data_IF_095182674658
#
_entry.id   IF_095182674658
#
_cell.length_a   1.000
_cell.length_b   1.000
_cell.length_c   1.000
_cell.angle_alpha   90.00
_cell.angle_beta   90.00
_cell.angle_gamma   90.00
#
_symmetry.space_group_name_H-M   'P 1'
#
loop_
_entity.id
_entity.type
_entity.pdbx_description
1 polymer ?
#
# COMPACT_ATOMS: atom_id res chain seq x y z
N UNK A 1 2.11 2.21 1.39
CA UNK A 1 1.27 2.19 0.11
C UNK A 1 0.82 1.80 -1.09
N UNK A 2 2.06 1.87 -1.36
CA UNK A 2 1.70 1.06 -2.68
C UNK A 2 0.97 0.22 -3.13
N UNK A 3 1.10 -0.94 -2.47
CA UNK A 3 0.39 -1.98 -2.25
C UNK A 3 -1.59 -1.54 -2.85
N UNK A 4 -1.58 -0.86 -1.20
CA UNK A 4 -3.33 -0.31 -1.19
C UNK A 4 -3.77 0.37 -2.44
N UNK A 5 -2.86 0.70 -3.36
CA UNK A 5 -3.06 1.18 -4.67
C UNK A 5 -2.98 0.45 -5.87
N UNK A 6 -2.65 -0.78 -5.55
CA UNK A 6 -2.19 -1.82 -7.21
C UNK A 6 -3.40 -1.98 -7.25
N UNK A 7 -4.37 -2.53 -6.55
CA UNK A 7 -5.93 -2.50 -7.66
C UNK A 7 -6.09 -1.25 -8.52
N UNK A 8 -6.14 -0.17 -8.39
CA UNK A 8 -6.17 1.13 -8.97
C UNK A 8 -4.61 1.33 -10.05
N UNK A 9 -4.09 0.27 -10.28
CA UNK A 9 -3.20 0.73 -11.07
C UNK A 9 -3.47 0.31 -12.66
N UNK A 10 -2.62 0.36 -13.80
CA UNK A 10 -2.98 0.06 -15.29
C UNK A 10 -3.12 -1.76 -14.74
N UNK A 11 -3.96 -2.92 -15.03
CA UNK A 11 -4.51 -3.99 -14.86
C UNK A 11 -4.32 -4.73 -15.91
N UNK A 12 -3.57 -4.17 -17.21
CA UNK A 12 -3.34 -4.84 -18.58
C UNK A 12 -1.63 -5.31 -18.48
N UNK A 13 -1.18 -4.34 -17.16
CA UNK A 13 0.05 -4.81 -17.56
C UNK A 13 0.19 -6.47 -16.59
N UNK A 14 0.80 -8.02 -17.27
CA UNK A 14 0.79 -8.97 -16.28
C UNK A 14 0.85 -9.23 -14.87
N UNK A 15 2.24 -8.10 -14.50
CA UNK A 15 2.83 -7.88 -13.50
C UNK A 15 2.20 -7.11 -12.12
N UNK A 16 1.44 -6.01 -12.53
CA UNK A 16 0.37 -5.12 -11.87
C UNK A 16 -0.49 -6.30 -11.17
N UNK A 17 -1.08 -7.05 -12.20
CA UNK A 17 -2.54 -7.69 -12.42
C UNK A 17 -1.99 -8.81 -11.19
N UNK A 18 -0.89 -9.27 -11.12
CA UNK A 18 -0.63 -10.63 -10.18
C UNK A 18 0.05 -9.89 -8.88
N UNK A 19 0.93 -8.79 -8.96
CA UNK A 19 0.49 -7.93 -7.70
C UNK A 19 -0.80 -7.37 -6.74
N UNK A 20 -1.59 -6.91 -7.64
CA UNK A 20 -3.07 -6.70 -7.65
C UNK A 20 -3.63 -7.96 -6.67
N UNK A 21 -3.56 -9.55 -7.36
CA UNK A 21 -4.38 -10.63 -6.58
C UNK A 21 -3.38 -10.69 -5.37
N UNK A 22 -2.27 -10.90 -5.29
CA UNK A 22 -1.30 -11.40 -4.10
C UNK A 22 -2.02 -9.92 -2.75
N UNK A 23 -2.10 -9.11 -2.97
CA UNK A 23 -2.10 -7.65 -2.55
C UNK A 23 -4.03 -8.12 -1.81
N UNK A 24 -4.97 -8.32 -2.83
CA UNK A 24 -6.63 -8.70 -2.50
C UNK A 24 -6.43 -10.19 -1.90
N UNK A 25 -5.59 -11.05 -1.74
CA UNK A 25 -5.33 -12.38 -0.98
C UNK A 25 -5.18 -12.00 0.34
N UNK A 26 -4.17 -10.96 0.73
CA UNK A 26 -3.89 -10.39 1.91
C UNK A 26 -4.77 -9.47 2.52
N UNK A 27 -5.78 -8.56 1.77
CA UNK A 27 -6.66 -7.58 2.21
C UNK A 27 -8.20 -8.85 3.14
N UNK A 28 -7.95 -9.54 2.19
CA UNK A 28 -9.34 -10.99 2.17
C UNK A 28 -9.12 -11.74 3.67
N UNK A 29 -7.71 -11.73 4.08
CA UNK A 29 -6.84 -12.27 4.88
C UNK A 29 -7.07 -11.68 6.37
N UNK A 30 -6.88 -10.40 6.05
CA UNK A 30 -6.96 -9.08 7.10
C UNK A 30 -8.60 -9.10 7.43
N UNK A 31 -9.64 -8.92 6.55
CA UNK A 31 -10.80 -8.32 6.93
C UNK A 31 -11.79 -10.35 7.28
N UNK A 32 -11.26 -11.63 7.20
CA UNK A 32 -11.68 -12.57 7.82
C UNK A 32 -10.86 -12.99 9.34
N UNK A 33 -9.82 -11.68 9.48
CA UNK A 33 -9.44 -11.88 11.23
C UNK A 33 -8.11 -12.53 11.46
N UNK A 34 -7.73 -13.18 10.13
CA UNK A 34 -6.78 -14.33 10.25
C UNK A 34 -5.03 -13.59 10.29
N UNK A 35 -4.89 -11.83 9.67
CA UNK A 35 -3.85 -10.89 9.29
C UNK A 35 -4.58 -9.63 10.36
N UNK A 36 -3.15 -9.14 10.87
CA UNK A 36 -3.70 -7.77 11.44
C UNK A 36 -3.30 -7.08 10.68
N UNK A 37 -3.70 -5.48 10.16
CA UNK A 37 -3.02 -4.25 9.40
C UNK A 37 -2.04 -3.58 10.23
N UNK A 38 -1.54 -3.01 10.10
CA UNK A 38 -0.86 -1.79 10.69
C UNK A 38 -0.71 -0.86 9.65
N UNK A 39 -0.75 0.75 10.21
CA UNK A 39 -0.37 1.60 9.49
C UNK A 39 0.62 2.76 10.14
N UNK A 40 0.93 3.55 9.46
CA UNK A 40 1.58 4.53 10.15
C UNK A 40 1.01 5.93 9.41
N UNK A 41 1.55 7.31 10.19
CA UNK A 41 0.86 8.22 10.05
C UNK A 41 1.26 9.05 8.60
N UNK A 42 2.38 8.45 7.52
CA UNK A 42 2.68 8.79 6.73
C UNK A 42 1.75 7.99 5.49
N UNK A 43 0.96 7.04 5.81
CA UNK A 43 0.05 6.48 5.46
C UNK A 43 -1.53 7.28 5.24
N UNK A 44 -1.72 8.26 5.65
CA UNK A 44 -2.54 9.69 5.84
C UNK A 44 -2.23 10.35 4.99
N UNK A 45 -0.39 11.07 5.24
CA UNK A 45 0.15 11.73 4.12
C UNK A 45 -0.39 11.20 2.41
N UNK A 46 0.16 10.62 2.44
CA UNK A 46 0.56 9.61 1.40
C UNK A 46 -0.84 9.83 0.45
N UNK A 47 -1.82 9.04 1.13
CA UNK A 47 -3.24 8.87 0.82
C UNK A 47 -4.06 10.55 0.24
N UNK A 48 -3.71 11.61 1.24
CA UNK A 48 -4.49 13.06 1.23
C UNK A 48 -3.49 13.69 -0.30
N UNK A 49 -2.08 13.47 -0.31
CA UNK A 49 -1.77 13.74 -1.62
C UNK A 49 -2.00 13.40 -3.09
N UNK A 50 -3.07 11.91 -3.28
CA UNK A 50 -3.61 11.20 -4.35
C UNK A 50 -3.96 12.51 -5.07
N UNK A 51 -4.03 12.09 -6.43
CA UNK A 51 -4.95 13.88 -7.27
C UNK A 51 -6.24 12.92 -7.13
N UNK A 52 -6.42 11.49 -7.36
CA UNK A 52 -7.83 11.43 -7.67
C UNK A 52 -8.38 10.77 -6.30
N UNK A 53 -8.85 11.71 -6.36
CA UNK A 53 -9.90 12.05 -5.28
C UNK A 53 -10.71 10.68 -4.21
N UNK A 54 -11.40 10.16 -5.39
CA UNK A 54 -12.28 8.76 -5.47
C UNK A 54 -11.53 7.56 -4.80
N UNK A 55 -10.13 7.18 -5.39
CA UNK A 55 -9.21 6.62 -4.98
C UNK A 55 -8.59 6.88 -3.58
N UNK A 56 -8.27 8.15 -3.73
CA UNK A 56 -8.62 9.01 -1.99
C UNK A 56 -9.26 7.87 -1.04
N UNK A 57 -10.54 8.89 -1.18
CA UNK A 57 -11.45 8.36 -0.26
C UNK A 57 -12.24 7.10 0.11
N UNK A 58 -11.72 5.71 -1.19
CA UNK A 58 -11.65 4.51 -0.91
C UNK A 58 -10.77 3.79 0.58
N UNK A 59 -9.41 4.55 -0.02
CA UNK A 59 -8.15 3.98 0.85
C UNK A 59 -8.48 4.46 2.17
N UNK A 60 -9.10 5.62 2.09
CA UNK A 60 -8.90 6.57 3.68
C UNK A 60 -9.95 5.38 5.01
N UNK A 61 -11.03 4.98 3.91
CA UNK A 61 -12.20 4.13 4.68
C UNK A 61 -11.48 3.14 5.04
N UNK A 62 -10.53 2.49 4.41
CA UNK A 62 -9.78 1.42 4.77
C UNK A 62 -8.66 1.83 6.10
N UNK A 63 -8.12 2.58 5.90
CA UNK A 63 -7.10 3.09 6.80
C UNK A 63 -7.45 3.61 8.55
N UNK A 64 -8.58 4.07 8.27
CA UNK A 64 -9.57 4.49 9.41
C UNK A 64 -9.98 3.45 10.30
N UNK A 65 -9.71 2.22 9.46
CA UNK A 65 -10.54 0.62 10.74
C UNK A 65 -9.11 -0.21 11.28
N UNK A 66 -7.74 0.52 11.05
CA UNK A 66 -6.74 0.08 11.34
C UNK A 66 -6.67 0.29 12.68
N UNK A 67 -5.17 0.36 13.30
CA UNK A 67 -4.50 0.72 14.35
C UNK A 67 -4.49 2.21 14.57
N UNK A 68 -4.87 3.04 15.49
CA UNK A 68 -5.09 4.74 16.17
C UNK A 68 -4.08 4.84 15.72
N UNK A 69 -4.18 6.35 15.18
CA UNK A 69 -2.84 7.28 14.69
C UNK A 69 -2.17 7.61 15.75
N UNK A 70 -1.15 8.09 16.13
CA UNK A 70 0.20 8.08 17.04
C UNK A 70 1.16 9.34 16.72
N UNK A 71 1.67 9.76 17.77
CA UNK A 71 2.57 10.76 17.55
C UNK A 71 4.12 9.96 16.89
N UNK A 72 5.13 10.30 16.33
CA UNK A 72 6.13 9.66 15.74
C UNK A 72 6.86 10.13 17.61
N UNK A 73 7.28 8.27 18.17
CA UNK A 73 8.11 8.32 19.03
C UNK A 73 9.41 8.65 18.87
N UNK A 74 10.33 9.06 19.75
CA UNK A 74 11.71 9.71 19.84
C UNK A 74 12.05 8.81 19.02
N UNK A 75 12.09 7.61 19.41
CA UNK A 75 12.80 6.10 18.57
C UNK A 75 12.51 6.44 17.52
N UNK A 76 11.70 6.38 17.00
CA UNK A 76 11.02 6.40 15.66
C UNK A 76 11.82 7.39 15.25
N UNK A 77 11.80 8.59 15.50
CA UNK A 77 12.28 9.38 14.66
C UNK A 77 13.71 9.31 14.48
N UNK A 78 14.69 8.97 15.43
CA UNK A 78 15.95 8.56 15.44
C UNK A 78 15.82 7.38 13.97
N UNK A 79 15.33 6.38 14.47
CA UNK A 79 15.57 5.62 13.29
C UNK A 79 15.57 5.59 11.95
N UNK A 80 14.04 6.67 11.68
CA UNK A 80 13.85 7.80 10.22
C UNK A 80 15.17 8.31 9.94
N UNK A 81 15.97 8.95 10.76
CA UNK A 81 17.01 9.58 10.47
C UNK A 81 18.19 8.67 9.94
N UNK A 82 18.93 7.82 10.76
CA UNK A 82 19.93 6.31 10.41
C UNK A 82 18.85 5.64 9.32
N UNK A 83 17.88 5.02 8.99
CA UNK A 83 17.80 4.94 7.48
C UNK A 83 17.80 6.12 6.49
N UNK A 84 17.61 6.84 6.38
CA UNK A 84 17.89 7.67 5.59
C UNK A 84 19.21 8.42 5.40
N UNK A 85 20.06 8.31 6.34
CA UNK A 85 21.09 8.19 6.45
C UNK A 85 22.23 7.09 5.58
N UNK A 86 21.59 6.14 5.58
CA UNK A 86 21.97 5.39 5.42
C UNK A 86 21.64 4.90 3.53
N UNK A 87 20.84 6.23 3.16
CA UNK A 87 20.51 6.47 1.60
C UNK A 87 18.98 5.97 1.37
N UNK A 88 17.81 5.45 2.02
CA UNK A 88 16.76 5.27 2.11
C UNK A 88 15.86 6.89 2.10
N UNK A 89 15.09 6.82 0.95
CA UNK A 89 14.02 8.11 0.91
C UNK A 89 13.22 8.50 2.38
N UNK A 90 12.73 9.51 2.36
CA UNK A 90 12.76 9.68 4.01
C UNK A 90 11.17 8.76 4.37
N UNK A 91 9.80 8.89 3.19
CA UNK A 91 8.89 8.05 3.86
C UNK A 91 9.52 6.41 4.11
N UNK A 92 9.72 6.37 2.74
CA UNK A 92 9.92 4.51 2.64
C UNK A 92 10.90 4.44 4.47
N UNK A 93 11.97 5.14 4.76
CA UNK A 93 12.78 4.99 6.01
C UNK A 93 11.43 5.15 7.47
N UNK A 94 10.31 6.03 7.08
CA UNK A 94 9.35 6.20 7.69
C UNK A 94 8.52 4.96 7.87
N UNK A 95 8.14 4.27 7.01
CA UNK A 95 7.64 3.13 6.93
C UNK A 95 8.37 1.99 7.57
N UNK A 96 9.12 2.02 7.23
CA UNK A 96 10.31 0.88 7.75
C UNK A 96 9.99 1.31 9.70
N UNK A 97 10.70 2.20 9.75
CA UNK A 97 10.39 2.38 11.32
C UNK A 97 9.66 2.77 11.89
N UNK A 98 8.56 2.80 11.72
CA UNK A 98 7.05 2.37 11.88
C UNK A 98 7.21 0.55 11.93
N UNK A 99 6.86 0.06 11.01
CA UNK A 99 6.74 -1.18 11.07
C UNK A 99 7.47 -1.74 12.09
N UNK A 100 8.54 -1.61 12.36
CA UNK A 100 9.84 -2.21 13.13
C UNK A 100 9.41 -1.91 14.93
N UNK A 101 8.95 -0.52 14.73
CA UNK A 101 8.69 -0.07 16.32
C UNK A 101 7.27 -0.29 17.05
N UNK A 102 6.04 -1.10 15.54
CA UNK A 102 5.10 -1.80 15.88
C UNK A 102 5.55 -2.99 16.21
N UNK A 103 6.47 -3.81 15.84
CA UNK A 103 6.70 -4.82 15.90
C UNK A 103 5.90 -5.98 14.26
N UNK A 104 5.93 -5.36 13.70
CA UNK A 104 5.34 -5.87 12.62
C UNK A 104 6.10 -7.16 12.09
N UNK A 105 5.42 -8.22 11.86
CA UNK A 105 6.24 -9.11 11.55
C UNK A 105 6.56 -8.69 9.94
N UNK A 106 5.81 -8.49 9.22
CA UNK A 106 5.91 -8.38 7.47
C UNK A 106 5.90 -6.89 7.04
N UNK A 107 6.47 -5.58 6.35
CA UNK A 107 6.36 -5.11 5.50
C UNK A 107 5.90 -5.25 4.31
N UNK A 108 4.55 -5.38 3.06
CA UNK A 108 4.47 -5.70 2.17
C UNK A 108 4.33 -4.20 1.06
N UNK A 109 5.32 -4.24 0.27
CA UNK A 109 5.50 -3.05 -0.97
C UNK A 109 5.93 -3.54 -2.21
N UNK A 110 4.70 -3.33 -3.23
CA UNK A 110 5.41 -3.33 -4.80
C UNK A 110 6.31 -2.47 -5.25
N UNK A 111 7.43 -1.63 -4.41
CA UNK A 111 8.00 -0.82 -4.84
C UNK A 111 9.51 -1.33 -4.67
N UNK A 112 10.04 -1.86 -6.29
CA UNK A 112 10.83 -2.27 -6.50
C UNK A 112 12.51 -1.50 -5.74
N UNK A 113 12.61 -0.34 -5.77
CA UNK A 113 13.81 0.41 -4.92
C UNK A 113 13.65 0.27 -3.41
N UNK A 114 12.36 0.57 -3.18
CA UNK A 114 12.54 -0.10 -1.48
C UNK A 114 13.12 -1.94 -1.00
N UNK A 115 12.83 -2.47 -2.23
CA UNK A 115 12.30 -4.06 -1.72
C UNK A 115 14.09 -4.55 -1.94
N UNK A 116 14.51 -3.40 -3.15
CA UNK A 116 15.79 -3.74 -3.31
C UNK A 116 16.88 -3.48 -2.29
N UNK A 117 16.81 -1.92 -1.87
CA UNK A 117 17.20 -1.48 -0.57
C UNK A 117 17.00 -2.70 0.28
N UNK A 118 16.10 -2.83 0.88
CA UNK A 118 16.13 -3.73 2.22
C UNK A 118 16.37 -5.24 2.37
N UNK A 119 16.69 -5.79 0.39
CA UNK A 119 17.35 -6.82 0.51
C UNK A 119 18.85 -6.94 0.51
N UNK A 120 19.64 -5.43 0.00
CA UNK A 120 20.79 -5.59 0.20
C UNK A 120 20.95 -4.62 2.05
N UNK A 121 20.31 -4.40 2.32
CA UNK A 121 20.93 -3.88 3.81
C UNK A 121 20.09 -4.66 4.42
N UNK A 122 19.43 -6.00 4.50
CA UNK A 122 18.89 -6.92 5.82
C UNK A 122 19.54 -7.18 6.71
N UNK A 123 21.31 -7.03 6.85
CA UNK A 123 21.42 -6.88 8.12
C UNK A 123 20.94 -5.24 9.07
N UNK A 124 20.73 -4.61 8.41
CA UNK A 124 20.55 -2.98 9.29
C UNK A 124 18.64 -2.88 9.35
N UNK A 125 18.35 -4.10 8.16
CA UNK A 125 16.28 -3.61 8.54
C UNK A 125 15.78 -4.53 9.55
N UNK A 126 15.16 -4.59 10.48
CA UNK A 126 14.40 -5.16 11.55
C UNK A 126 13.55 -5.86 11.29
N UNK A 127 12.73 -5.41 10.40
CA UNK A 127 11.45 -5.92 9.43
C UNK A 127 11.54 -6.34 8.46
N UNK A 128 10.92 -7.88 8.45
CA UNK A 128 10.61 -8.75 6.77
C UNK A 128 9.94 -7.57 6.03
N UNK A 129 10.57 -7.16 4.94
CA UNK A 129 10.09 -6.46 3.75
C UNK A 129 10.36 -7.53 2.36
N UNK A 130 8.34 -7.45 2.09
CA UNK A 130 8.36 -8.56 1.00
C UNK A 130 7.56 -7.66 0.11
N UNK A 131 7.35 -8.15 -1.50
CA UNK A 131 6.54 -8.20 -1.99
C UNK A 131 7.26 -8.10 -3.38
N UNK A 132 7.09 -9.52 -4.17
CA UNK A 132 7.75 -9.82 -5.15
C UNK A 132 7.28 -11.12 -6.22
N UNK A 133 6.50 -11.08 -7.18
CA UNK A 133 5.59 -11.94 -7.43
C UNK A 133 6.44 -12.43 -8.79
N UNK A 134 7.54 -12.91 -8.90
CA UNK A 134 8.47 -13.48 -9.67
C UNK A 134 8.24 -14.84 -9.66
N UNK A 135 7.94 -15.75 -10.59
CA UNK A 135 8.13 -17.37 -10.45
C UNK A 135 7.22 -18.26 -10.11
N UNK A 136 7.84 -18.30 -8.32
CA UNK A 136 8.04 -18.67 -7.72
C UNK A 136 6.36 -19.11 -7.36
N UNK A 137 5.51 -18.30 -7.49
CA UNK A 137 4.20 -18.98 -6.83
C UNK A 137 3.37 -18.95 -7.87
N UNK A 138 3.46 -20.15 -8.66
CA UNK A 138 2.75 -21.15 -9.25
C UNK A 138 2.02 -21.86 -7.89
N UNK A 139 0.93 -21.25 -7.65
CA UNK A 139 0.38 -21.90 -6.73
C UNK A 139 -0.90 -21.98 -7.60
N UNK A 140 -1.25 -23.13 -7.96
CA UNK A 140 -2.64 -23.29 -8.79
C UNK A 140 -3.67 -22.45 -9.07
N UNK A 141 -3.63 -21.25 -8.87
CA UNK A 141 -5.02 -20.28 -9.11
C UNK A 141 -5.22 -20.51 -10.55
N UNK A 142 -6.10 -20.82 -11.20
CA UNK A 142 -6.67 -20.80 -12.55
C UNK A 142 -5.93 -19.42 -12.90
N UNK A 143 -5.53 -19.70 -13.99
CA UNK A 143 -4.84 -18.61 -15.39
C UNK A 143 -5.64 -17.73 -14.96
N UNK A 144 -5.14 -16.55 -14.77
CA UNK A 144 -5.49 -15.31 -14.35
C UNK A 144 -6.09 -14.33 -15.18
N UNK A 145 -5.97 -14.91 -16.74
CA UNK A 145 -6.86 -14.54 -17.88
C UNK A 145 -8.07 -15.59 -17.90
N UNK A 146 -7.98 -16.94 -17.30
CA UNK A 146 -9.28 -17.90 -17.19
C UNK A 146 -10.14 -17.61 -15.85
N UNK A 147 -9.50 -16.91 -14.72
CA UNK A 147 -10.21 -16.44 -13.71
C UNK A 147 -11.15 -15.32 -13.40
N UNK A 148 -10.04 -13.93 -14.83
CA UNK A 148 -10.86 -13.05 -14.55
C UNK A 148 -12.41 -13.62 -15.97
N UNK A 149 -11.74 -14.24 -16.90
CA UNK A 149 -12.94 -14.56 -17.97
C UNK A 149 -13.95 -15.26 -17.16
N UNK A 150 -14.00 -16.24 -16.24
CA UNK A 150 -15.18 -17.11 -15.74
C UNK A 150 -15.67 -15.95 -14.25
N UNK A 151 -15.12 -15.13 -14.26
CA UNK A 151 -15.79 -14.10 -13.12
C UNK A 151 -16.14 -12.83 -14.04
N UNK A 152 -15.95 -12.95 -15.52
CA UNK A 152 -16.87 -11.91 -15.81
C UNK A 152 -17.91 -12.43 -16.79
N UNK A 153 -17.77 -13.74 -17.00
CA UNK A 153 -18.57 -14.97 -17.57
C UNK A 153 -20.07 -15.03 -16.21
N UNK A 154 -19.52 -15.46 -15.12
CA UNK A 154 -20.81 -14.99 -13.99
C UNK A 154 -21.52 -13.46 -13.78
N UNK A 155 -20.41 -12.58 -14.16
CA UNK A 155 -20.77 -11.60 -13.91
C UNK A 155 -21.94 -11.10 -15.03
N UNK A 156 -21.72 -11.35 -16.53
CA UNK A 156 -22.91 -11.51 -17.28
C UNK A 156 -23.47 -12.35 -16.85
N UNK A 157 -23.93 -13.55 -16.64
CA UNK A 157 -24.73 -14.42 -16.33
C UNK A 157 -25.63 -13.63 -15.19
N UNK A 158 -25.05 -12.97 -14.33
CA UNK A 158 -26.05 -12.72 -13.00
C UNK A 158 -26.57 -10.90 -13.04
N UNK A 159 -26.08 -10.38 -14.27
CA UNK A 159 -26.46 -8.88 -14.08
C UNK A 159 -26.91 -8.76 -15.68
N UNK A 160 -26.68 -9.31 -16.73
CA UNK A 160 -26.78 -9.29 -17.90
C UNK A 160 -25.51 -8.65 -18.72
N UNK A 161 -25.80 -8.55 -20.21
CA UNK A 161 -24.55 -7.94 -20.66
C UNK A 161 -24.38 -6.37 -20.27
N UNK A 162 -25.25 -5.79 -20.61
CA UNK A 162 -24.98 -4.24 -20.47
C UNK A 162 -25.04 -3.51 -18.83
N UNK A 163 -25.07 -3.96 -18.08
CA UNK A 163 -25.08 -4.20 -16.89
C UNK A 163 -23.62 -4.42 -16.22
N UNK A 164 -23.19 -5.83 -16.20
CA UNK A 164 -22.10 -6.35 -16.34
C UNK A 164 -20.90 -5.24 -16.90
N UNK A 165 -21.36 -4.90 -17.74
CA UNK A 165 -20.14 -3.90 -18.51
C UNK A 165 -19.92 -2.47 -17.97
N UNK A 166 -21.31 -2.48 -17.65
CA UNK A 166 -21.13 -1.06 -16.64
C UNK A 166 -20.48 -1.24 -15.35
N UNK A 167 -20.87 -2.34 -14.61
CA UNK A 167 -20.17 -2.86 -13.67
C UNK A 167 -18.70 -3.09 -14.20
N UNK A 168 -18.31 -3.21 -14.95
CA UNK A 168 -16.86 -3.91 -15.06
C UNK A 168 -16.37 -2.43 -16.14
N UNK A 169 -16.75 -1.53 -16.29
CA UNK A 169 -16.29 -0.25 -16.47
C UNK A 169 -16.10 0.97 -14.71
N UNK A 170 -17.04 0.20 -13.86
CA UNK A 170 -16.64 0.76 -12.70
C UNK A 170 -15.42 0.61 -12.07
N UNK A 171 -15.64 -0.81 -12.06
CA UNK A 171 -14.05 -1.68 -11.64
C UNK A 171 -13.00 -1.45 -12.76
N UNK A 172 -13.19 -1.06 -14.09
CA UNK A 172 -12.28 -1.13 -15.02
C UNK A 172 -11.88 0.24 -15.07
N UNK A 173 -10.81 1.08 -14.69
CA UNK A 173 -10.25 2.01 -14.99
C UNK A 173 -8.91 2.40 -13.99
N UNK A 174 -8.49 1.01 -13.89
CA UNK A 174 -7.21 1.59 -13.24
C UNK A 174 -6.24 1.66 -14.41
N UNK A 175 -5.50 2.84 -14.06
CA UNK A 175 -4.12 3.31 -15.04
C UNK A 175 -3.45 3.98 -14.21
N UNK A 176 -1.83 3.91 -15.11
CA UNK A 176 -0.69 4.78 -14.73
C UNK A 176 -0.32 2.94 -13.27
N UNK A 177 0.68 3.64 -12.93
CA UNK A 177 1.64 2.82 -11.83
C UNK A 177 2.07 3.91 -10.67
N UNK A 178 1.12 3.65 -9.52
CA UNK A 178 1.00 4.39 -8.57
C UNK A 178 2.86 4.78 -7.62
N UNK A 179 3.18 3.22 -8.09
CA UNK A 179 4.82 2.89 -7.50
C UNK A 179 5.84 3.63 -8.16
N UNK A 180 5.69 4.21 -8.95
CA UNK A 180 6.15 4.97 -10.06
C UNK A 180 5.88 6.74 -9.99
N UNK A 181 5.01 6.69 -9.83
CA UNK A 181 4.21 8.12 -10.30
C UNK A 181 3.95 8.57 -8.88
N UNK A 182 4.11 8.36 -7.81
CA UNK A 182 4.22 9.00 -6.52
C UNK A 182 5.18 10.13 -6.29
N UNK A 183 6.12 9.90 -7.11
CA UNK A 183 7.44 10.86 -6.98
C UNK A 183 7.33 12.45 -7.93
N UNK A 184 6.32 12.05 -8.42
CA UNK A 184 5.45 13.55 -9.05
C UNK A 184 4.62 14.66 -8.64
N UNK A 185 3.93 13.72 -7.17
CA UNK A 185 3.10 14.39 -6.21
C UNK A 185 3.50 14.40 -4.84
N UNK A 186 4.42 13.10 -4.02
CA UNK A 186 5.19 13.44 -2.73
C UNK A 186 6.34 14.02 -2.98
N UNK A 187 6.33 15.38 -1.43
CA UNK A 187 7.05 15.89 -1.15
C UNK A 187 8.24 15.74 -1.15
N UNK A 188 9.21 16.04 -0.90
CA UNK A 188 11.19 15.80 -1.09
C UNK A 188 11.32 16.42 0.89
N UNK A 189 10.58 16.11 1.24
CA UNK A 189 10.71 16.28 2.99
C UNK A 189 11.78 15.43 3.13
N UNK A 190 12.51 16.44 4.36
CA UNK A 190 13.86 15.62 5.44
C UNK A 190 12.73 14.82 6.58
N UNK A 191 13.44 13.82 6.97
CA UNK A 191 13.39 12.94 7.88
C UNK A 191 12.29 13.85 9.22
N UNK A 192 13.24 15.14 9.46
CA UNK A 192 12.16 15.81 10.37
C UNK A 192 11.28 16.71 10.06
N UNK A 193 11.14 17.12 8.97
CA UNK A 193 9.99 17.78 8.39
C UNK A 193 8.78 16.75 8.11
N UNK A 194 9.25 15.54 7.73
CA UNK A 194 7.99 14.22 7.40
C UNK A 194 7.64 13.94 9.08
N UNK A 195 8.65 14.28 10.20
CA UNK A 195 7.88 13.50 11.47
C UNK A 195 7.30 14.68 11.62
N UNK A 196 7.45 15.55 11.69
CA UNK A 196 6.76 17.16 11.95
C UNK A 196 5.63 17.05 11.40
N UNK A 197 5.30 17.21 10.08
CA UNK A 197 3.83 16.80 9.35
C UNK A 197 3.52 16.00 10.05
N UNK A 198 3.42 14.52 10.46
CA UNK A 198 2.55 13.19 10.45
C UNK A 198 2.77 13.69 12.08
N UNK A 199 3.81 14.26 12.73
CA UNK A 199 2.85 14.29 13.77
C UNK A 199 1.80 15.94 13.86
N UNK A 200 1.50 16.24 13.43
CA UNK A 200 0.50 17.89 12.97
C UNK A 200 -0.46 17.24 12.47
N UNK A 201 -0.77 16.31 11.34
CA UNK A 201 -1.35 15.37 11.11
C UNK A 201 -2.42 14.79 12.61
N UNK A 202 -1.69 13.85 13.04
CA UNK A 202 -2.17 12.90 14.24
C UNK A 202 -3.10 14.12 15.08
N UNK A 203 -2.29 15.25 15.44
CA UNK A 203 -2.94 15.91 16.23
C UNK A 203 -4.09 17.10 16.05
N UNK A 204 -3.99 16.96 14.62
CA UNK A 204 -5.58 17.77 13.60
C UNK A 204 -6.83 16.54 13.83
N UNK A 205 -6.11 15.31 13.58
CA UNK A 205 -7.53 14.17 13.24
C UNK A 205 -7.60 14.00 14.61
N UNK A 206 -6.99 14.15 15.68
CA UNK A 206 -7.56 14.07 16.80
C UNK A 206 -8.86 15.04 17.68
N UNK A 207 -8.50 16.62 16.83
CA UNK A 207 -9.45 17.02 17.38
C UNK A 207 -10.85 17.14 16.63
N UNK A 208 -10.72 16.48 15.71
CA UNK A 208 -12.01 16.20 14.31
C UNK A 208 -12.26 14.95 14.57
N UNK A 209 -11.92 14.12 15.76
CA UNK A 209 -12.38 12.38 16.24
C UNK A 209 -13.75 13.04 16.89
N UNK A 210 -14.92 12.61 16.80
CA UNK A 210 -16.20 12.45 17.51
C UNK A 210 -16.59 12.29 18.86
#
# INVERSE_FOLDING_TARGET
>A
MCCLKRPYDDQTQPRIALETEAVLAVLQAIAAGHLQALRSPAHEIENEQNPDAERAAAVAGWLDRLNPLAKTPAAVAARVAELHAAGLKSFDAYHVAWAEHLAADVLLTTDDPLLAFCGRQASIIKVRVVLRTRDELMVSIPDPVQLRRRAVEVLIRELGYVDAMRFLRQCGHGAGDYSRERHTFLPDWSPDELVRRADDLVEQRRKHAP
#
